data_IF_325363486404
#
_entry.id   IF_325363486404
#
_cell.length_a   1.000
_cell.length_b   1.000
_cell.length_c   1.000
_cell.angle_alpha   90.00
_cell.angle_beta   90.00
_cell.angle_gamma   90.00
#
_symmetry.space_group_name_H-M   'P 1'
#
loop_
_entity.id
_entity.type
_entity.pdbx_description
1 polymer ?
#
# COMPACT_ATOMS: atom_id res chain seq x y z
N UNK A 1 -19.48 4.10 4.38
CA UNK A 1 -19.01 5.60 4.67
C UNK A 1 -17.90 5.44 3.55
N UNK A 2 -17.20 6.06 3.08
CA UNK A 2 -16.60 6.30 1.78
C UNK A 2 -15.31 7.46 1.70
N UNK A 3 -14.21 7.31 1.68
CA UNK A 3 -13.25 8.94 2.56
C UNK A 3 -11.82 8.76 0.93
N UNK A 4 -11.47 9.86 0.60
CA UNK A 4 -10.34 9.46 -0.18
C UNK A 4 -9.51 10.73 -0.05
N UNK A 5 -8.34 10.59 0.39
CA UNK A 5 -7.29 10.97 0.88
C UNK A 5 -5.94 11.12 -0.13
N UNK A 6 -4.84 12.45 -0.06
CA UNK A 6 -4.31 12.50 -1.30
C UNK A 6 -2.98 11.98 -0.32
N UNK A 7 -2.32 10.58 -0.69
CA UNK A 7 -1.27 10.05 0.32
C UNK A 7 -0.28 9.43 -0.48
N UNK A 8 1.14 9.14 -0.01
CA UNK A 8 1.58 8.61 -1.14
C UNK A 8 2.22 8.85 -2.73
N UNK A 9 1.54 10.11 -2.73
CA UNK A 9 1.50 11.06 -3.93
C UNK A 9 0.98 10.53 -4.83
N UNK A 10 -0.80 9.69 -4.51
CA UNK A 10 -1.44 9.29 -5.28
C UNK A 10 -2.94 9.42 -4.55
N UNK A 11 -4.06 9.25 -4.93
CA UNK A 11 -5.52 9.38 -4.35
C UNK A 11 -5.29 8.05 -3.78
N UNK A 12 -5.84 7.81 -2.19
CA UNK A 12 -6.21 6.60 -1.90
C UNK A 12 -7.54 6.70 -1.35
N UNK A 13 -8.80 5.66 -1.49
CA UNK A 13 -9.55 6.11 -1.39
C UNK A 13 -10.12 4.80 -0.56
N UNK A 14 -10.75 4.69 0.80
CA UNK A 14 -11.55 3.75 1.00
C UNK A 14 -12.93 4.00 1.57
N UNK A 15 -13.84 2.40 1.34
CA UNK A 15 -15.07 2.57 1.34
C UNK A 15 -15.74 1.56 2.18
N UNK A 16 -16.07 1.80 3.37
CA UNK A 16 -16.87 0.54 4.07
C UNK A 16 -18.37 0.64 3.96
N UNK A 17 -18.88 -0.36 3.48
CA UNK A 17 -20.41 -0.87 3.24
C UNK A 17 -20.65 -1.32 4.56
N UNK A 18 -21.05 -0.97 5.79
CA UNK A 18 -21.47 -1.33 6.87
C UNK A 18 -22.20 -0.03 7.65
N UNK A 19 -23.00 -0.04 8.52
CA UNK A 19 -23.62 0.84 9.44
C UNK A 19 -22.58 1.12 10.53
N UNK A 20 -22.23 -0.07 11.24
CA UNK A 20 -21.15 0.10 12.19
C UNK A 20 -19.34 1.23 12.20
N UNK A 21 -19.47 1.24 10.63
CA UNK A 21 -18.41 2.15 10.61
C UNK A 21 -18.12 3.38 11.09
N UNK A 22 -16.84 4.03 11.26
CA UNK A 22 -16.97 5.14 12.30
C UNK A 22 -15.92 6.04 11.27
N UNK A 23 -15.80 7.52 11.34
CA UNK A 23 -14.83 8.15 11.30
C UNK A 23 -13.35 7.91 11.98
N UNK A 24 -13.22 7.41 12.88
CA UNK A 24 -11.94 6.86 13.62
C UNK A 24 -11.65 5.81 13.42
N UNK A 25 -12.18 4.85 12.79
CA UNK A 25 -12.01 3.73 11.82
C UNK A 25 -11.00 3.94 10.55
N UNK A 26 -11.85 4.87 9.63
CA UNK A 26 -10.84 5.64 8.92
C UNK A 26 -9.82 5.97 8.75
N UNK A 27 -9.82 7.10 10.00
CA UNK A 27 -8.70 8.05 10.59
C UNK A 27 -7.55 6.96 10.83
N UNK A 28 -7.55 6.04 11.30
CA UNK A 28 -7.02 4.69 11.95
C UNK A 28 -5.85 4.06 10.33
N UNK A 29 -7.30 3.91 9.28
CA UNK A 29 -6.57 3.17 8.39
C UNK A 29 -5.60 4.06 7.79
N UNK A 30 -5.59 5.55 7.44
CA UNK A 30 -4.80 6.41 6.53
C UNK A 30 -3.94 6.85 7.46
N UNK A 31 -4.04 6.98 9.49
CA UNK A 31 -2.63 7.21 9.72
C UNK A 31 -1.82 6.08 9.58
N UNK A 32 -2.25 4.66 9.21
CA UNK A 32 -1.28 3.66 8.69
C UNK A 32 -0.90 3.89 7.48
N UNK A 33 -1.31 4.52 6.34
CA UNK A 33 -1.05 4.90 5.23
C UNK A 33 0.02 6.31 5.25
N UNK A 34 0.03 7.16 6.30
CA UNK A 34 1.01 7.73 6.49
C UNK A 34 2.42 7.24 7.07
N UNK A 35 2.17 6.26 7.75
CA UNK A 35 3.41 5.31 8.32
C UNK A 35 4.09 4.75 7.81
N UNK A 36 3.19 4.21 6.36
CA UNK A 36 4.02 3.39 5.73
C UNK A 36 4.78 4.69 4.74
N UNK A 37 4.00 6.02 4.21
CA UNK A 37 4.53 6.66 3.27
C UNK A 37 6.13 7.21 4.27
N UNK A 38 6.22 7.41 5.41
CA UNK A 38 7.22 7.94 6.63
C UNK A 38 7.98 6.87 6.05
N UNK A 39 8.14 5.13 6.19
CA UNK A 39 8.68 4.46 6.23
C UNK A 39 9.74 4.19 4.55
N UNK A 40 8.75 4.19 3.66
CA UNK A 40 9.22 3.75 2.39
C UNK A 40 9.11 5.12 1.51
N UNK A 41 8.66 6.12 1.38
CA UNK A 41 8.72 7.05 0.87
C UNK A 41 11.02 7.61 0.19
N UNK A 42 10.84 7.53 -0.97
CA UNK A 42 11.94 7.56 -1.67
C UNK A 42 11.92 8.85 -1.89
N UNK A 43 11.37 9.84 -1.49
CA UNK A 43 11.23 11.25 -1.83
C UNK A 43 11.18 11.93 -0.44
N UNK A 44 11.35 11.01 0.49
CA UNK A 44 11.12 11.95 2.44
C UNK A 44 12.55 11.79 2.80
N UNK A 45 13.45 12.80 3.21
CA UNK A 45 14.64 12.71 3.34
C UNK A 45 14.89 11.95 4.68
N UNK A 46 13.84 11.86 5.20
CA UNK A 46 13.76 11.38 6.97
C UNK A 46 13.16 9.92 6.96
N UNK A 47 12.56 9.58 5.82
CA UNK A 47 12.36 8.16 5.38
C UNK A 47 13.13 7.08 5.99
N UNK A 48 12.46 6.04 6.38
CA UNK A 48 13.88 4.73 6.32
C UNK A 48 14.62 4.70 5.46
N UNK A 49 13.63 4.24 4.32
CA UNK A 49 14.18 3.69 2.91
C UNK A 49 15.39 4.80 2.64
N UNK A 50 15.07 6.03 2.32
CA UNK A 50 15.99 7.28 1.72
C UNK A 50 17.17 7.08 2.72
N UNK A 51 17.06 6.93 4.51
CA UNK A 51 18.48 6.91 5.21
C UNK A 51 19.13 5.65 4.53
N UNK A 52 18.52 4.64 4.35
CA UNK A 52 19.21 3.19 4.16
C UNK A 52 19.97 3.73 2.77
N UNK A 53 19.24 4.62 1.71
CA UNK A 53 19.83 4.48 0.39
C UNK A 53 21.23 5.45 0.67
N UNK A 54 21.30 6.55 1.66
CA UNK A 54 22.34 7.45 2.01
C UNK A 54 23.21 6.57 2.98
N UNK A 55 23.38 5.53 3.13
CA UNK A 55 23.94 4.74 4.31
C UNK A 55 24.40 4.76 5.15
N UNK A 56 22.86 5.65 5.81
CA UNK A 56 23.13 6.10 7.38
C UNK A 56 22.22 5.49 8.60
N UNK A 57 21.72 4.07 8.31
CA UNK A 57 21.28 3.01 8.64
C UNK A 57 22.22 1.57 8.53
N UNK A 58 22.48 1.27 9.82
CA UNK A 58 22.87 -0.48 9.17
C UNK A 58 22.02 -1.35 9.21
N UNK A 59 22.06 -2.79 9.20
CA UNK A 59 20.81 -3.31 8.78
C UNK A 59 20.52 -4.03 10.05
N UNK A 60 21.14 -3.94 11.22
CA UNK A 60 20.56 -4.28 12.83
C UNK A 60 19.96 -3.42 12.98
N UNK A 61 19.21 -1.84 12.33
CA UNK A 61 18.59 -0.82 12.54
C UNK A 61 17.39 -0.85 11.62
N UNK A 62 17.04 -1.89 11.05
CA UNK A 62 15.62 -1.59 10.30
C UNK A 62 14.89 -1.94 10.79
N UNK A 63 13.30 -1.18 10.58
CA UNK A 63 12.31 -2.11 11.46
C UNK A 63 11.80 -3.06 10.88
N UNK A 64 11.07 -3.75 11.11
CA UNK A 64 10.65 -5.40 10.98
C UNK A 64 9.80 -5.11 9.76
N UNK A 65 9.22 -4.04 9.68
CA UNK A 65 8.36 -3.35 8.10
C UNK A 65 9.07 -3.72 7.06
N UNK A 66 10.50 -3.11 7.10
CA UNK A 66 11.53 -2.65 6.49
C UNK A 66 12.50 -4.15 5.67
N UNK A 67 12.50 -4.64 6.81
CA UNK A 67 12.95 -6.57 6.93
C UNK A 67 12.23 -7.32 5.98
N UNK A 68 10.60 -7.13 6.30
CA UNK A 68 9.96 -8.07 5.42
C UNK A 68 9.59 -7.54 3.97
N UNK A 69 10.05 -6.40 3.86
CA UNK A 69 9.55 -5.77 2.63
C UNK A 69 11.01 -6.19 1.78
N UNK A 70 11.98 -5.97 2.47
CA UNK A 70 13.57 -6.62 1.58
C UNK A 70 13.13 -8.09 1.43
N UNK A 71 12.79 -8.82 1.97
CA UNK A 71 12.75 -10.50 2.01
C UNK A 71 11.66 -10.68 1.19
N UNK A 72 10.78 -10.14 1.07
CA UNK A 72 9.71 -10.10 -0.16
C UNK A 72 9.75 -9.78 -1.52
N UNK A 73 10.70 -8.44 -1.14
CA UNK A 73 11.72 -8.11 -2.88
C UNK A 73 12.36 -8.82 -3.04
N UNK A 74 13.49 -9.59 -2.30
CA UNK A 74 14.40 -10.47 -2.83
C UNK A 74 13.96 -11.95 -3.06
N UNK A 75 12.56 -12.55 -2.54
CA UNK A 75 11.71 -13.57 -3.06
C UNK A 75 11.15 -13.43 -4.48
N UNK A 76 10.51 -12.11 -4.60
CA UNK A 76 9.95 -11.79 -5.90
C UNK A 76 10.89 -11.66 -7.23
N UNK A 77 11.91 -11.33 -6.55
CA UNK A 77 12.93 -11.32 -7.27
C UNK A 77 13.51 -12.70 -8.11
N UNK A 78 14.10 -13.47 -6.99
CA UNK A 78 13.86 -14.58 -7.53
C UNK A 78 12.95 -15.46 -8.31
N UNK A 79 11.89 -15.52 -7.93
CA UNK A 79 10.35 -15.90 -8.53
C UNK A 79 10.22 -15.22 -9.82
N UNK A 80 10.40 -13.84 -10.05
CA UNK A 80 10.64 -13.39 -11.60
C UNK A 80 12.03 -13.07 -12.15
N UNK A 81 12.73 -14.27 -11.76
CA UNK A 81 14.09 -14.50 -12.66
C UNK A 81 14.64 -13.07 -12.83
N UNK A 82 14.90 -12.11 -12.00
CA UNK A 82 14.78 -10.76 -11.88
C UNK A 82 14.38 -10.30 -12.86
N UNK A 83 13.57 -10.36 -13.41
CA UNK A 83 12.43 -9.25 -14.19
C UNK A 83 11.62 -8.26 -13.08
N UNK A 84 11.33 -8.76 -11.71
CA UNK A 84 11.33 -7.75 -11.00
C UNK A 84 12.61 -7.60 -9.83
N UNK A 85 13.06 -6.24 -9.73
CA UNK A 85 14.10 -5.70 -8.70
C UNK A 85 13.84 -4.28 -8.60
N UNK A 86 14.08 -4.34 -6.90
CA UNK A 86 13.57 -2.82 -6.36
C UNK A 86 15.31 -2.39 -5.81
N UNK A 87 16.36 -3.09 -6.61
CA UNK A 87 17.74 -2.03 -6.69
C UNK A 87 18.05 -1.57 -7.92
N UNK A 88 18.39 -0.46 -8.15
CA UNK A 88 18.38 0.02 -9.38
C UNK A 88 19.62 1.20 -9.21
N UNK A 89 21.53 0.74 -9.56
CA UNK A 89 22.39 1.53 -10.04
C UNK A 89 22.68 1.34 -7.98
N UNK A 90 22.39 0.54 -7.68
CA UNK A 90 22.65 0.85 -6.04
C UNK A 90 21.61 1.47 -4.99
N UNK A 91 20.80 2.06 -5.65
CA UNK A 91 19.57 2.90 -5.02
C UNK A 91 18.47 1.61 -4.65
N UNK A 92 17.78 1.95 -3.86
CA UNK A 92 16.24 0.92 -3.21
C UNK A 92 15.79 1.57 -3.57
N UNK A 93 14.54 1.59 -4.16
CA UNK A 93 13.25 1.77 -4.78
C UNK A 93 11.87 0.57 -4.40
N UNK A 94 11.24 0.41 -3.61
CA UNK A 94 10.49 -0.79 -2.91
C UNK A 94 9.22 -0.36 -3.20
N UNK A 95 8.93 0.86 -4.15
CA UNK A 95 7.26 1.55 -4.62
C UNK A 95 6.42 0.29 -5.50
N UNK A 96 7.54 -0.50 -6.24
CA UNK A 96 7.41 -1.95 -7.17
C UNK A 96 6.42 -2.91 -6.28
N UNK A 97 6.58 -2.96 -4.68
CA UNK A 97 6.13 -3.76 -3.83
C UNK A 97 5.13 -3.17 -2.78
N UNK A 98 5.45 -2.40 -2.22
CA UNK A 98 4.85 -1.62 -1.11
C UNK A 98 3.53 -1.20 -0.88
N UNK A 99 3.31 -0.81 -2.44
CA UNK A 99 1.74 -0.41 -2.48
C UNK A 99 0.59 -1.44 -2.15
N UNK A 100 0.96 -2.43 -2.56
CA UNK A 100 0.33 -3.97 -2.77
C UNK A 100 0.60 -4.12 -1.52
N UNK A 101 1.52 -4.39 -0.96
CA UNK A 101 1.58 -4.79 0.73
C UNK A 101 0.49 -3.94 1.65
N UNK A 102 0.77 -2.61 1.49
CA UNK A 102 0.05 -1.59 2.14
C UNK A 102 -1.19 -2.14 2.08
N UNK A 103 -2.20 -1.74 1.02
CA UNK A 103 -3.57 -2.24 0.58
C UNK A 103 -3.94 -3.28 1.05
N UNK A 104 -2.75 -4.73 1.01
CA UNK A 104 -3.23 -5.38 1.37
C UNK A 104 -3.50 -5.89 3.06
N UNK A 105 -2.57 -5.05 3.58
CA UNK A 105 -2.87 -4.83 5.30
C UNK A 105 -3.38 -4.19 6.10
N UNK A 106 -4.07 -2.87 5.25
CA UNK A 106 -5.02 -1.94 5.36
C UNK A 106 -6.31 -2.82 5.55
N UNK A 107 -6.71 -3.66 4.28
CA UNK A 107 -7.86 -4.55 4.14
C UNK A 107 -7.47 -5.98 5.46
N UNK A 108 -6.38 -6.01 6.15
CA UNK A 108 -6.35 -7.39 7.34
C UNK A 108 -6.73 -6.67 8.76
N UNK A 109 -6.54 -4.99 8.51
CA UNK A 109 -6.96 -4.36 10.01
C UNK A 109 -8.47 -4.20 9.63
N UNK A 110 -8.83 -4.08 8.63
CA UNK A 110 -10.75 -4.10 8.44
C UNK A 110 -11.01 -5.23 8.93
N UNK A 111 -10.70 -6.30 8.27
CA UNK A 111 -11.00 -7.65 8.60
C UNK A 111 -11.08 -7.98 10.31
N UNK A 112 -9.72 -7.48 10.73
CA UNK A 112 -9.72 -7.60 12.13
C UNK A 112 -10.80 -7.08 13.06
N UNK A 113 -11.23 -5.86 12.33
CA UNK A 113 -11.96 -4.66 13.50
C UNK A 113 -13.67 -5.58 12.74
N UNK A 114 -13.29 -6.67 12.41
CA UNK A 114 -14.69 -7.31 12.08
C UNK A 114 -15.57 -6.62 10.59
N UNK A 115 -14.79 -6.05 10.14
CA UNK A 115 -15.81 -5.36 8.54
C UNK A 115 -15.20 -6.43 7.61
N UNK A 116 -16.07 -6.82 6.85
CA UNK A 116 -16.67 -7.89 6.34
C UNK A 116 -16.74 -7.26 4.43
N UNK A 117 -17.90 -5.70 4.55
CA UNK A 117 -18.00 -5.13 3.26
C UNK A 117 -17.52 -4.17 3.00
N UNK A 118 -16.02 -3.90 2.30
CA UNK A 118 -15.42 -3.09 1.88
C UNK A 118 -14.57 -2.95 0.60
N UNK A 119 -13.41 -1.71 0.43
CA UNK A 119 -13.14 -1.36 -0.78
C UNK A 119 -11.77 -0.44 -0.17
N UNK A 120 -10.80 -0.98 -0.64
CA UNK A 120 -9.83 -0.32 -0.68
C UNK A 120 -8.85 0.35 -2.07
N UNK A 121 -8.75 1.50 -2.45
CA UNK A 121 -7.63 1.32 -3.79
C UNK A 121 -6.90 2.62 -3.49
N UNK A 122 -5.52 2.53 -3.77
CA UNK A 122 -4.10 3.29 -3.76
C UNK A 122 -3.55 3.22 -4.84
N UNK A 123 -4.29 4.25 -6.02
CA UNK A 123 -3.50 4.37 -7.24
C UNK A 123 -4.01 3.42 -8.24
N UNK A 124 -4.44 2.49 -8.22
CA UNK A 124 -5.14 1.40 -8.73
C UNK A 124 -4.91 -0.19 -8.07
N UNK A 125 -3.80 0.30 -7.20
CA UNK A 125 -3.69 -1.07 -6.50
C UNK A 125 -4.63 -1.15 -5.14
N UNK A 126 -5.58 -2.22 -5.51
CA UNK A 126 -7.01 -2.46 -5.12
C UNK A 126 -7.19 -4.22 -3.85
N UNK A 127 -7.59 -3.68 -3.03
CA UNK A 127 -8.39 -4.69 -2.06
C UNK A 127 -8.93 -4.51 -1.66
N UNK A 128 -10.50 -5.21 -1.94
CA UNK A 128 -11.70 -5.46 -1.37
C UNK A 128 -12.30 -6.92 -0.54
N UNK A 129 -13.66 -6.76 0.17
CA UNK A 129 -13.95 -7.93 0.63
C UNK A 129 -15.38 -7.50 0.47
N UNK A 130 -16.58 -8.97 0.44
CA UNK A 130 -17.64 -9.35 0.68
C UNK A 130 -18.68 -8.33 -0.72
N UNK A 131 -19.85 -7.37 -0.30
CA UNK A 131 -20.68 -7.20 -1.33
C UNK A 131 -20.48 -5.62 -1.33
N UNK A 132 -20.82 -4.31 -2.18
CA UNK A 132 -21.46 -3.42 -1.92
C UNK A 132 -22.97 -3.20 -2.45
N UNK A 133 -23.55 -2.89 -1.05
CA UNK A 133 -25.26 -2.80 -1.42
C UNK A 133 -26.35 -4.04 -1.67
N UNK A 134 -25.23 -5.18 -1.22
CA UNK A 134 -25.31 -6.81 -1.33
C UNK A 134 -25.11 -7.48 -3.38
N UNK A 135 -24.44 -6.28 -3.85
CA UNK A 135 -24.12 -6.49 -5.22
C UNK A 135 -22.21 -6.95 -5.10
N UNK A 136 -21.83 -7.80 -6.12
CA UNK A 136 -20.34 -7.77 -5.97
C UNK A 136 -19.59 -6.88 -6.29
N UNK A 137 -18.28 -6.17 -5.92
CA UNK A 137 -17.81 -4.95 -6.97
C UNK A 137 -17.26 -4.80 -7.96
N UNK A 138 -17.63 -4.07 -8.43
CA UNK A 138 -17.27 -3.95 -9.95
C UNK A 138 -15.86 -3.21 -9.90
N UNK A 139 -14.94 -3.92 -10.51
CA UNK A 139 -13.57 -2.73 -10.55
C UNK A 139 -13.35 -3.03 -12.39
N UNK A 140 -13.16 -1.96 -12.36
CA UNK A 140 -12.79 -1.46 -14.15
C UNK A 140 -11.21 -1.77 -14.25
N UNK A 141 -11.19 -2.01 -15.45
CA UNK A 141 -9.94 -2.07 -16.10
C UNK A 141 -9.38 -0.60 -17.28
N UNK A 142 -8.68 0.23 -16.80
CA UNK A 142 -8.31 1.22 -17.41
C UNK A 142 -8.05 0.76 -19.15
N UNK A 143 -8.21 1.56 -20.21
CA UNK A 143 -8.03 1.09 -21.46
C UNK A 143 -6.71 1.90 -21.34
N UNK A 144 -5.54 1.51 -21.82
CA UNK A 144 -3.68 2.34 -21.47
C UNK A 144 -3.58 3.09 -22.63
N UNK A 145 -4.24 2.84 -23.58
CA UNK A 145 -4.42 3.25 -25.27
C UNK A 145 -5.31 4.35 -25.45
N UNK A 146 -6.52 4.47 -24.78
CA UNK A 146 -7.41 5.85 -25.05
C UNK A 146 -8.06 6.11 -23.44
N UNK A 147 -7.75 7.29 -23.03
CA UNK A 147 -7.84 8.33 -22.44
C UNK A 147 -9.31 8.75 -22.08
N UNK A 148 -10.08 8.53 -23.16
CA UNK A 148 -11.19 9.21 -23.00
C UNK A 148 -12.02 8.26 -22.48
N UNK A 149 -11.81 7.05 -22.89
CA UNK A 149 -12.78 5.93 -21.61
C UNK A 149 -12.35 6.17 -20.03
#
# INVERSE_FOLDING_TARGET
MKQTCLLMGMPITIEVVEPTVTQDDLDKVFAYFVSVDDTFSTYKATSEISKINRGELLAAQYSENMKSILALSEQTKKDTHGYFDIQRDGIYDPSGIVKGWAVQNAANMLRAWGFRNFYIDAGGDIQLSGNKDGNPWRIGIRNPFNRTE
#
